data_IF_140186489579
#
_entry.id   IF_140186489579
#
_cell.length_a   1.000
_cell.length_b   1.000
_cell.length_c   1.000
_cell.angle_alpha   90.00
_cell.angle_beta   90.00
_cell.angle_gamma   90.00
#
_symmetry.space_group_name_H-M   'P 1'
#
loop_
_entity.id
_entity.type
_entity.pdbx_description
1 polymer ?
#
# COMPACT_ATOMS: atom_id res chain seq x y z
N UNK A 1 -16.90 10.43 -24.83
CA UNK A 1 -17.30 9.32 -23.67
C UNK A 1 -17.83 9.88 -22.87
N UNK A 2 -18.91 8.82 -21.77
CA UNK A 2 -19.30 9.01 -21.05
C UNK A 2 -18.36 8.91 -19.80
N UNK A 3 -18.88 9.75 -18.59
CA UNK A 3 -17.63 9.86 -17.62
C UNK A 3 -17.98 8.49 -16.68
N UNK A 4 -18.99 8.11 -16.61
CA UNK A 4 -19.53 6.53 -15.86
C UNK A 4 -20.57 6.25 -17.13
N UNK A 5 -20.49 4.65 -16.91
CA UNK A 5 -20.41 3.70 -17.50
C UNK A 5 -22.02 3.07 -17.29
N UNK A 6 -23.14 3.85 -17.67
CA UNK A 6 -24.40 3.51 -16.91
C UNK A 6 -25.03 2.04 -16.67
N UNK A 7 -24.17 1.00 -17.14
CA UNK A 7 -24.62 0.17 -17.56
C UNK A 7 -23.87 -1.30 -15.96
N UNK A 8 -23.01 -0.41 -15.03
CA UNK A 8 -22.58 -1.15 -14.07
C UNK A 8 -23.22 -1.14 -13.19
N UNK A 9 -23.05 -1.93 -12.06
CA UNK A 9 -24.13 -1.96 -11.01
C UNK A 9 -24.14 -0.79 -10.05
N UNK A 10 -25.34 -0.28 -9.37
CA UNK A 10 -25.18 0.80 -9.10
C UNK A 10 -24.38 1.07 -7.84
N UNK A 11 -24.31 -0.12 -7.42
CA UNK A 11 -22.84 -0.06 -6.43
C UNK A 11 -21.57 0.33 -6.49
N UNK A 12 -21.41 0.14 -8.02
CA UNK A 12 -19.80 0.35 -8.42
C UNK A 12 -19.84 2.01 -9.55
N UNK A 13 -21.20 2.42 -9.35
CA UNK A 13 -20.77 3.99 -9.83
C UNK A 13 -20.03 4.32 -9.64
N UNK A 14 -19.92 5.08 -8.18
CA UNK A 14 -19.14 5.41 -7.38
C UNK A 14 -17.47 4.68 -7.17
N UNK A 15 -16.55 5.61 -7.40
CA UNK A 15 -15.04 5.04 -7.31
C UNK A 15 -15.01 4.61 -6.00
N UNK A 16 -15.02 5.35 -5.11
CA UNK A 16 -14.98 4.58 -3.53
C UNK A 16 -15.66 3.38 -3.41
N UNK A 17 -17.03 3.30 -3.66
CA UNK A 17 -18.12 2.11 -3.60
C UNK A 17 -17.61 1.19 -4.00
N UNK A 18 -16.42 0.92 -4.99
CA UNK A 18 -16.16 0.12 -6.40
C UNK A 18 -15.10 -0.58 -5.31
N UNK A 19 -14.30 0.77 -4.92
CA UNK A 19 -13.03 0.19 -4.32
C UNK A 19 -12.60 -0.31 -3.21
N UNK A 20 -13.80 -0.22 -2.29
CA UNK A 20 -14.08 -0.34 -0.91
C UNK A 20 -14.47 -1.93 -0.78
N UNK A 21 -15.48 -2.01 -1.62
CA UNK A 21 -16.18 -3.72 -2.00
C UNK A 21 -15.16 -4.57 -2.56
N UNK A 22 -14.17 -4.09 -3.43
CA UNK A 22 -13.11 -5.32 -3.88
C UNK A 22 -11.76 -5.18 -3.08
N UNK A 23 -11.45 -4.59 -2.21
CA UNK A 23 -10.64 -4.38 -1.05
C UNK A 23 -11.09 -5.04 0.08
N UNK A 24 -12.33 -5.39 0.45
CA UNK A 24 -12.65 -6.13 1.27
C UNK A 24 -12.51 -7.58 0.58
N UNK A 25 -12.86 -7.91 -0.33
CA UNK A 25 -12.71 -9.27 -0.92
C UNK A 25 -12.10 -9.52 -1.22
N UNK A 26 -10.58 -9.00 -0.73
CA UNK A 26 -9.72 -9.57 -1.18
C UNK A 26 -8.81 -9.50 -2.55
N UNK A 27 -9.65 -8.31 -3.61
CA UNK A 27 -9.82 -8.16 -4.64
C UNK A 27 -8.79 -7.03 -5.32
N UNK A 28 -8.18 -6.86 -4.57
CA UNK A 28 -6.98 -5.43 -4.58
C UNK A 28 -6.39 -5.16 -6.11
N UNK A 29 -5.96 -6.63 -6.72
CA UNK A 29 -5.33 -6.53 -8.08
C UNK A 29 -6.19 -6.00 -9.16
N UNK A 30 -7.99 -5.59 -8.74
CA UNK A 30 -8.82 -5.31 -9.60
C UNK A 30 -9.25 -4.10 -9.80
N UNK A 31 -8.59 -3.23 -8.43
CA UNK A 31 -8.51 -1.71 -8.13
C UNK A 31 -6.88 -1.46 -8.97
N UNK A 32 -6.35 -2.07 -8.88
CA UNK A 32 -4.23 -1.10 -9.41
C UNK A 32 -4.37 -0.85 -10.63
N UNK A 33 -4.13 0.59 -11.50
CA UNK A 33 -4.23 0.72 -12.47
C UNK A 33 -2.90 -0.74 -13.28
N UNK A 34 -3.47 -1.34 -14.05
CA UNK A 34 -2.09 -2.64 -14.84
C UNK A 34 -1.01 -1.64 -15.68
N UNK A 35 -0.81 -0.58 -15.35
CA UNK A 35 0.56 0.81 -15.54
C UNK A 35 1.47 0.48 -14.37
N UNK A 36 0.78 -0.02 -13.24
CA UNK A 36 1.51 0.29 -12.08
C UNK A 36 2.04 -1.32 -11.59
N UNK A 37 1.69 -1.94 -12.44
CA UNK A 37 2.19 -3.62 -12.33
C UNK A 37 3.29 -3.47 -11.84
N UNK A 38 4.54 -2.89 -12.48
CA UNK A 38 6.06 -2.75 -11.76
C UNK A 38 6.38 -2.12 -10.71
N UNK A 39 5.33 -1.65 -9.75
CA UNK A 39 5.42 -0.97 -8.46
C UNK A 39 4.96 -2.29 -7.45
N UNK A 40 6.41 -2.08 -6.35
CA UNK A 40 6.40 -2.69 -5.41
C UNK A 40 4.63 -3.72 -5.02
N UNK A 41 4.38 -4.55 -4.87
CA UNK A 41 3.03 -5.14 -4.68
C UNK A 41 2.74 -5.13 -2.68
N UNK A 42 3.98 -4.68 -1.95
CA UNK A 42 3.76 -4.73 -0.84
C UNK A 42 3.40 -2.92 -0.16
N UNK A 43 4.01 -2.48 -1.07
CA UNK A 43 3.72 -0.52 -1.00
C UNK A 43 2.60 -0.32 -1.58
N UNK A 44 2.01 -0.68 -2.47
CA UNK A 44 0.50 -0.80 -3.08
C UNK A 44 -0.33 -1.38 -1.84
N UNK A 45 -0.13 -2.47 -1.24
CA UNK A 45 -1.15 -3.02 -0.31
C UNK A 45 -1.04 -1.98 0.55
N UNK A 46 -0.12 -1.37 1.25
CA UNK A 46 -0.30 -0.23 1.99
C UNK A 46 -0.90 0.95 1.69
N UNK A 47 -0.62 1.37 0.84
CA UNK A 47 -1.35 2.48 0.30
C UNK A 47 -2.93 2.11 0.31
N UNK A 48 -3.28 0.81 -0.19
CA UNK A 48 -4.83 0.48 -0.34
C UNK A 48 -5.41 0.56 1.20
N UNK A 49 -4.60 -0.09 2.09
CA UNK A 49 -5.14 0.00 3.26
C UNK A 49 -4.99 1.59 4.08
N UNK A 50 -4.40 1.88 3.80
CA UNK A 50 -4.39 3.59 4.33
C UNK A 50 -5.61 3.92 3.43
N UNK A 51 -5.40 3.97 2.05
CA UNK A 51 -6.99 4.26 1.06
C UNK A 51 -8.11 4.35 1.88
N UNK A 52 -8.53 3.15 2.15
CA UNK A 52 -9.84 2.73 2.37
C UNK A 52 -9.87 2.77 4.15
N UNK A 53 -9.42 3.22 4.99
CA UNK A 53 -9.17 3.83 6.28
C UNK A 53 -9.64 5.19 5.91
N UNK A 54 -8.88 6.49 5.04
CA UNK A 54 -9.30 7.23 4.54
C UNK A 54 -11.03 7.46 4.18
N UNK A 55 -11.65 6.74 3.67
CA UNK A 55 -12.43 6.61 2.99
C UNK A 55 -13.85 5.95 4.34
N UNK A 56 -13.31 5.66 4.98
CA UNK A 56 -14.50 4.67 6.47
C UNK A 56 -15.54 5.89 6.46
N UNK A 57 -16.83 4.83 6.60
CA UNK A 57 -18.06 5.03 7.03
C UNK A 57 -17.81 6.10 8.16
N UNK A 58 -17.45 5.87 8.84
CA UNK A 58 -17.07 6.06 10.56
C UNK A 58 -16.18 6.73 10.78
N UNK A 59 -16.20 8.70 11.12
CA UNK A 59 -15.37 9.59 11.18
C UNK A 59 -14.02 8.86 12.03
N UNK A 60 -14.91 8.12 13.51
CA UNK A 60 -13.72 8.06 14.22
C UNK A 60 -12.49 6.94 13.60
N UNK A 61 -12.75 6.65 12.84
CA UNK A 61 -12.26 5.45 11.89
C UNK A 61 -10.84 5.56 10.96
N UNK A 62 -11.48 7.33 10.51
CA UNK A 62 -10.45 7.99 9.45
C UNK A 62 -9.63 8.59 10.27
N UNK A 63 -7.83 8.44 9.26
CA UNK A 63 -7.05 9.36 10.06
C UNK A 63 -6.94 10.44 9.78
N UNK A 64 -6.83 11.41 10.29
CA UNK A 64 -6.03 12.35 10.59
C UNK A 64 -5.18 13.03 9.17
N UNK A 65 -5.02 14.21 8.73
CA UNK A 65 -3.99 14.79 7.96
C UNK A 65 -2.55 14.51 7.99
N UNK A 66 -2.48 14.67 9.04
CA UNK A 66 -1.11 14.52 10.29
C UNK A 66 -0.38 13.37 9.86
N UNK A 67 -1.40 12.45 10.28
CA UNK A 67 -1.29 10.51 10.30
C UNK A 67 -1.16 9.91 9.20
N UNK A 68 -2.13 10.43 8.17
CA UNK A 68 -1.99 10.31 6.65
C UNK A 68 -0.74 10.72 5.76
N UNK A 69 0.05 12.02 6.08
CA UNK A 69 1.73 12.16 5.42
C UNK A 69 2.33 11.41 5.88
N UNK A 70 2.55 10.93 7.93
CA UNK A 70 2.95 10.49 8.21
C UNK A 70 3.48 9.02 7.79
N UNK A 71 2.04 8.01 7.02
CA UNK A 71 2.13 7.16 6.67
C UNK A 71 2.26 7.01 5.37
N UNK A 72 2.04 7.91 4.23
CA UNK A 72 2.90 8.07 2.95
C UNK A 72 4.45 8.11 3.06
N UNK A 73 4.76 8.82 3.98
CA UNK A 73 6.43 9.03 4.01
C UNK A 73 6.52 7.48 4.10
N UNK A 74 6.41 7.10 5.06
CA UNK A 74 6.64 5.44 5.07
C UNK A 74 6.65 4.82 3.87
N UNK A 75 5.49 4.74 3.66
CA UNK A 75 5.17 3.83 2.36
C UNK A 75 6.54 4.30 1.51
N UNK A 76 6.65 5.30 1.22
CA UNK A 76 7.51 5.81 -0.01
C UNK A 76 9.00 5.63 0.31
N UNK A 77 9.40 5.21 2.34
CA UNK A 77 10.72 4.95 2.23
C UNK A 77 10.74 3.61 1.81
N UNK A 78 9.94 2.97 1.81
CA UNK A 78 10.17 1.50 2.07
C UNK A 78 10.51 1.25 0.55
N UNK A 79 9.80 1.76 -0.56
CA UNK A 79 10.58 1.96 -2.19
C UNK A 79 11.59 2.48 -2.56
N UNK A 80 11.99 3.05 -1.42
CA UNK A 80 13.38 3.49 -1.73
C UNK A 80 14.23 2.77 -0.79
N UNK A 81 13.86 1.92 -0.68
CA UNK A 81 14.90 0.84 0.47
C UNK A 81 15.51 -0.81 -0.40
N UNK A 82 13.73 -0.77 -1.51
CA UNK A 82 14.31 -1.93 -1.90
C UNK A 82 14.97 -1.57 -3.40
N UNK A 83 15.15 -0.57 -3.84
CA UNK A 83 16.11 0.25 -4.89
C UNK A 83 17.61 0.34 -4.54
N UNK A 84 17.94 0.11 -3.18
CA UNK A 84 19.44 0.41 -2.70
C UNK A 84 19.89 -0.65 -1.68
N UNK A 85 19.71 -1.91 -2.13
CA UNK A 85 20.94 -2.52 -1.76
C UNK A 85 20.89 -3.93 -2.20
N UNK A 86 21.43 -4.59 -3.44
CA UNK A 86 21.45 -6.10 -3.52
C UNK A 86 23.08 -6.12 -1.87
N UNK A 87 22.18 -6.78 -1.21
CA UNK A 87 23.37 -7.11 -0.42
C UNK A 87 23.98 -8.38 -0.99
N UNK A 88 25.23 -8.22 -1.66
CA UNK A 88 26.14 -9.32 -2.15
C UNK A 88 26.58 -9.65 -0.29
N UNK A 89 26.08 -11.15 -0.29
CA UNK A 89 26.89 -11.64 0.71
C UNK A 89 28.22 -11.72 0.24
N UNK A 90 28.70 -10.21 0.97
CA UNK A 90 29.70 -11.04 1.44
C UNK A 90 30.06 -12.33 2.17
N UNK A 91 30.37 -13.43 2.17
CA UNK A 91 30.97 -14.11 3.22
C UNK A 91 32.21 -13.66 3.54
N UNK A 92 32.14 -13.58 5.30
CA UNK A 92 33.28 -12.76 5.75
C UNK A 92 33.28 -13.81 6.99
N UNK A 93 33.67 -15.31 7.48
CA UNK A 93 33.83 -15.44 8.89
C UNK A 93 34.66 -14.98 9.85
N UNK A 94 34.14 -14.11 10.83
CA UNK A 94 34.52 -13.73 11.61
C UNK A 94 34.37 -14.62 12.80
N UNK A 95 34.86 -15.64 14.10
CA UNK A 95 34.67 -16.48 14.99
C UNK A 95 35.17 -15.20 16.09
N UNK A 96 34.30 -15.38 17.79
CA UNK A 96 34.04 -15.14 18.66
C UNK A 96 35.66 -14.90 19.10
N UNK A 97 35.99 -13.97 20.37
CA UNK A 97 35.34 -14.50 21.82
C UNK A 97 35.21 -13.42 22.61
N UNK A 98 34.53 -13.57 24.04
CA UNK A 98 33.58 -13.74 25.37
C UNK A 98 34.12 -12.66 25.63
N UNK A 99 33.20 -11.78 26.52
CA UNK A 99 33.53 -10.50 27.15
C UNK A 99 34.11 -11.32 28.73
N UNK A 100 34.99 -10.65 29.62
CA UNK A 100 35.36 -10.91 30.60
C UNK A 100 36.23 -9.50 31.11
N UNK A 101 35.71 -8.36 32.05
CA UNK A 101 35.95 -7.50 32.92
C UNK A 101 35.92 -6.24 32.30
#
# INVERSE_FOLDING_TARGET
MRAVDGRRDKREIALVDMAVGRIQMGLLEEVIDPRLAAVDSSSVAAMAELSFRCVAADKDDRPDAREVVAELKRIKGRVRGAVGTVRVLASSNVVVPDGVL
#
